data_IF_158201479534
#
_entry.id   IF_158201479534
#
_cell.length_a   1.000
_cell.length_b   1.000
_cell.length_c   1.000
_cell.angle_alpha   90.00
_cell.angle_beta   90.00
_cell.angle_gamma   90.00
#
_symmetry.space_group_name_H-M   'P 1'
#
loop_
_entity.id
_entity.type
_entity.pdbx_description
1 polymer ?
#
# COMPACT_ATOMS: atom_id res chain seq x y z
N UNK A 1 -23.53 -0.22 55.48
CA UNK A 1 -22.36 -0.92 53.99
C UNK A 1 -22.92 -1.49 53.04
N UNK A 2 -23.67 -1.07 52.34
CA UNK A 2 -24.14 -1.11 50.67
C UNK A 2 -23.96 -0.17 49.79
N UNK A 3 -23.61 1.15 49.97
CA UNK A 3 -22.85 1.88 49.26
C UNK A 3 -21.07 1.96 48.88
N UNK A 4 -20.80 1.63 49.89
CA UNK A 4 -19.15 1.04 49.49
C UNK A 4 -18.83 -0.36 48.73
N UNK A 5 -20.19 -1.20 48.69
CA UNK A 5 -19.84 -2.25 47.94
C UNK A 5 -20.25 -2.17 46.57
N UNK A 6 -21.18 -1.01 46.05
CA UNK A 6 -21.41 -0.25 44.73
C UNK A 6 -20.73 0.19 44.20
N UNK A 7 -19.66 0.79 45.09
CA UNK A 7 -18.56 1.69 44.49
C UNK A 7 -17.42 1.15 43.96
N UNK A 8 -17.07 0.34 45.06
CA UNK A 8 -16.11 -1.09 44.57
C UNK A 8 -16.25 -1.66 43.38
N UNK A 9 -17.63 -1.94 43.22
CA UNK A 9 -17.38 -3.07 41.84
C UNK A 9 -17.80 -2.17 40.37
N UNK A 10 -18.01 -0.93 40.96
CA UNK A 10 -18.41 0.09 39.53
C UNK A 10 -16.59 0.42 39.42
N UNK A 11 -16.30 0.49 40.07
CA UNK A 11 -14.62 0.92 39.76
C UNK A 11 -13.81 -0.01 38.94
N UNK A 12 -13.76 -1.27 39.88
CA UNK A 12 -13.71 -2.66 39.25
C UNK A 12 -14.20 -2.93 37.95
N UNK A 13 -15.04 -2.62 37.32
CA UNK A 13 -15.34 -2.99 35.93
C UNK A 13 -14.83 -1.99 34.90
N UNK A 14 -14.97 -0.30 35.48
CA UNK A 14 -14.18 0.37 34.62
C UNK A 14 -13.15 -0.11 34.30
N UNK A 15 -11.59 -0.28 35.08
CA UNK A 15 -11.07 -0.79 34.45
C UNK A 15 -10.83 -1.93 33.97
N UNK A 16 -11.52 -2.79 34.20
CA UNK A 16 -11.23 -3.98 33.50
C UNK A 16 -11.88 -4.03 31.88
N UNK A 17 -12.90 -3.27 31.77
CA UNK A 17 -12.93 -2.58 30.61
C UNK A 17 -12.34 -2.06 29.57
N UNK A 18 -11.19 -0.58 30.11
CA UNK A 18 -10.36 -0.43 29.42
C UNK A 18 -8.89 -1.27 29.30
N UNK A 19 -8.45 -2.20 30.35
CA UNK A 19 -7.46 -2.58 30.12
C UNK A 19 -7.76 -3.89 28.99
N UNK A 20 -9.06 -4.46 28.88
CA UNK A 20 -9.45 -5.33 27.88
C UNK A 20 -9.34 -4.66 26.96
N UNK A 21 -9.96 -3.50 26.33
CA UNK A 21 -9.61 -2.36 25.31
C UNK A 21 -8.61 -2.23 24.73
N UNK A 22 -7.51 -1.68 25.79
CA UNK A 22 -6.03 -2.00 25.40
C UNK A 22 -5.12 -2.88 25.04
N UNK A 23 -5.59 -4.25 25.77
CA UNK A 23 -5.23 -5.70 25.21
C UNK A 23 -5.69 -6.03 23.78
N UNK A 24 -7.22 -5.85 23.25
CA UNK A 24 -7.50 -5.27 22.09
C UNK A 24 -6.88 -4.62 20.74
N UNK A 25 -6.29 -3.56 21.34
CA UNK A 25 -5.67 -2.62 20.00
C UNK A 25 -3.97 -2.84 20.19
N UNK A 26 -3.42 -3.51 21.03
CA UNK A 26 -2.08 -4.40 21.49
C UNK A 26 -1.83 -5.75 20.55
N UNK A 27 -2.84 -6.56 20.27
CA UNK A 27 -3.22 -7.42 19.21
C UNK A 27 -3.27 -7.89 18.23
N UNK A 28 -3.62 -5.97 17.52
CA UNK A 28 -4.14 -6.28 15.74
C UNK A 28 -2.50 -6.28 15.45
N UNK A 29 -1.84 -7.25 14.63
CA UNK A 29 -1.03 -7.92 13.48
C UNK A 29 -1.15 -6.53 12.65
N UNK A 30 0.06 -5.67 12.99
CA UNK A 30 0.43 -4.85 11.89
C UNK A 30 0.76 -5.10 10.80
N UNK A 31 -0.12 -5.76 9.29
CA UNK A 31 0.42 -5.72 8.03
C UNK A 31 1.04 -4.81 7.14
N UNK A 32 2.17 -5.27 6.90
CA UNK A 32 3.07 -4.29 5.80
C UNK A 32 1.81 -4.11 5.11
N UNK A 33 2.01 -3.15 4.89
CA UNK A 33 1.64 -2.54 3.63
C UNK A 33 2.61 -2.40 2.34
N UNK A 34 2.49 -3.32 1.55
CA UNK A 34 2.97 -3.46 0.41
C UNK A 34 2.99 -2.07 -0.22
N UNK A 35 4.10 -1.47 -0.65
CA UNK A 35 4.21 -0.47 -1.83
C UNK A 35 4.37 -1.35 -2.82
N UNK A 36 3.14 -1.39 -3.77
CA UNK A 36 3.79 -1.67 -4.72
C UNK A 36 4.69 -0.89 -5.51
N UNK A 37 5.23 -0.96 -6.27
CA UNK A 37 6.18 -0.30 -7.08
C UNK A 37 5.35 0.96 -7.84
N UNK A 38 5.37 1.90 -7.93
CA UNK A 38 4.80 2.97 -9.08
C UNK A 38 5.68 3.04 -10.62
N UNK A 39 6.79 2.40 -10.52
CA UNK A 39 7.28 2.13 -11.61
C UNK A 39 6.98 0.83 -12.33
N UNK A 40 5.81 1.27 -13.50
CA UNK A 40 6.03 -0.24 -14.71
C UNK A 40 6.62 -0.07 -15.22
N UNK A 41 8.03 -0.56 -14.65
CA UNK A 41 9.45 -0.93 -15.76
C UNK A 41 9.10 -2.20 -16.33
N UNK A 42 8.50 -2.05 -17.32
CA UNK A 42 8.12 -3.17 -18.42
C UNK A 42 9.48 -3.03 -19.31
N UNK A 43 10.43 -4.29 -19.20
CA UNK A 43 11.34 -4.92 -19.33
C UNK A 43 11.16 -5.12 -20.93
N UNK A 44 12.55 -4.64 -21.45
CA UNK A 44 12.64 -5.01 -23.41
C UNK A 44 14.04 -5.38 -22.88
N UNK A 45 13.81 -6.26 -24.65
CA UNK A 45 15.17 -7.05 -25.21
C UNK A 45 16.32 -6.06 -25.49
N UNK A 46 15.64 -5.31 -26.06
CA UNK A 46 16.10 -3.87 -27.12
C UNK A 46 15.84 -2.98 -26.91
N UNK A 47 16.51 -1.66 -26.34
CA UNK A 47 15.77 -0.32 -26.51
C UNK A 47 16.78 0.24 -27.79
N UNK A 48 16.13 0.83 -28.29
CA UNK A 48 16.58 2.41 -29.31
C UNK A 48 16.28 3.75 -29.27
N UNK A 49 16.92 3.85 -28.31
CA UNK A 49 17.38 5.28 -27.57
C UNK A 49 16.82 6.48 -28.18
N UNK A 50 17.01 7.43 -28.32
CA UNK A 50 16.66 8.93 -29.16
C UNK A 50 16.38 9.12 -30.15
N UNK A 51 15.98 7.83 -30.88
CA UNK A 51 15.33 7.82 -32.60
C UNK A 51 14.55 8.70 -33.18
N UNK A 52 14.66 8.72 -34.05
CA UNK A 52 13.31 9.42 -35.09
C UNK A 52 12.47 8.53 -35.65
N UNK A 53 11.25 8.24 -34.97
CA UNK A 53 10.16 7.48 -35.17
C UNK A 53 9.24 8.40 -36.64
N UNK A 54 9.22 8.06 -37.35
CA UNK A 54 8.41 7.94 -38.70
C UNK A 54 6.84 6.88 -38.79
N UNK A 55 6.42 7.50 -38.22
CA UNK A 55 4.74 6.50 -38.41
C UNK A 55 3.76 7.09 -38.93
N UNK A 56 3.50 6.51 -40.54
CA UNK A 56 2.51 7.44 -41.13
C UNK A 56 1.07 7.01 -40.93
N UNK A 57 0.79 5.81 -40.46
CA UNK A 57 -0.61 5.37 -39.66
C UNK A 57 -1.17 6.43 -38.81
N UNK A 58 -0.44 6.37 -37.87
CA UNK A 58 -0.59 7.82 -36.96
C UNK A 58 0.40 9.58 -37.07
N UNK A 59 0.29 9.24 -38.70
CA UNK A 59 1.65 10.59 -38.88
C UNK A 59 2.39 11.45 -37.83
N UNK A 60 2.88 10.57 -37.09
CA UNK A 60 4.16 10.28 -36.05
C UNK A 60 5.10 10.69 -36.71
N UNK A 61 5.84 11.68 -36.82
CA UNK A 61 7.15 12.23 -36.33
C UNK A 61 8.22 12.94 -35.72
N UNK A 62 8.58 12.21 -34.86
CA UNK A 62 9.10 12.39 -33.73
C UNK A 62 10.41 11.91 -33.38
N UNK A 63 11.53 12.43 -31.91
CA UNK A 63 12.59 11.95 -31.47
C UNK A 63 11.67 11.24 -30.28
N UNK A 64 12.05 9.54 -29.99
CA UNK A 64 11.34 9.01 -29.36
C UNK A 64 12.46 7.71 -28.60
N UNK A 65 12.15 6.49 -27.82
CA UNK A 65 12.46 5.90 -27.37
C UNK A 65 11.94 4.02 -27.94
N UNK A 66 11.90 3.60 -28.23
CA UNK A 66 11.45 2.23 -29.02
C UNK A 66 11.76 1.00 -28.20
N UNK A 67 11.34 0.50 -26.88
CA UNK A 67 11.53 -0.96 -26.46
C UNK A 67 11.29 -2.06 -27.27
N UNK A 68 11.70 -3.02 -27.68
CA UNK A 68 11.28 -4.16 -28.34
C UNK A 68 11.52 -5.46 -27.23
N UNK A 69 10.39 -5.73 -27.60
CA UNK A 69 9.97 -7.20 -26.60
C UNK A 69 9.81 -8.59 -27.52
N UNK A 70 10.38 -9.86 -27.01
CA UNK A 70 9.73 -10.73 -27.89
C UNK A 70 9.96 -10.50 -29.52
N UNK A 71 10.96 -9.79 -29.93
CA UNK A 71 10.58 -9.25 -31.06
C UNK A 71 9.47 -8.68 -31.40
N UNK A 72 8.84 -7.71 -30.88
CA UNK A 72 7.83 -6.85 -30.75
C UNK A 72 7.93 -5.46 -30.62
#
# INVERSE_FOLDING_TARGET
MNCLRTYIMSSTLIATVLLAGLAIVLTLPATPASVADAQNVTEFDIVLANGRVMDPESNLDAIRHVGIRNGK
#
